data_IF_319628840966
#
_entry.id   IF_319628840966
#
_cell.length_a   1.000
_cell.length_b   1.000
_cell.length_c   1.000
_cell.angle_alpha   90.00
_cell.angle_beta   90.00
_cell.angle_gamma   90.00
#
_symmetry.space_group_name_H-M   'P 1'
#
loop_
_entity.id
_entity.type
_entity.pdbx_description
1 polymer ?
#
# COMPACT_ATOMS: atom_id res chain seq x y z
N UNK A 1 3.25 -19.50 -11.34
CA UNK A 1 2.05 -18.48 -11.85
C UNK A 1 1.81 -17.99 -10.53
N UNK A 2 1.15 -16.92 -10.50
CA UNK A 2 0.97 -16.07 -10.04
C UNK A 2 -0.50 -16.28 -9.46
N UNK A 3 -1.20 -16.64 -8.48
CA UNK A 3 -2.22 -16.29 -7.62
C UNK A 3 -2.65 -15.92 -7.49
N UNK A 4 -4.00 -15.43 -7.70
CA UNK A 4 -4.80 -13.88 -7.21
C UNK A 4 -5.11 -14.05 -5.54
N UNK A 5 -4.95 -15.25 -5.09
CA UNK A 5 -5.59 -15.48 -4.07
C UNK A 5 -3.97 -15.38 -2.79
N UNK A 6 -3.50 -16.21 -3.54
CA UNK A 6 -1.88 -16.16 -2.51
C UNK A 6 -1.47 -14.39 -2.83
N UNK A 7 -1.35 -13.67 -3.83
CA UNK A 7 -1.66 -12.36 -3.63
C UNK A 7 -2.09 -11.53 -2.25
N UNK A 8 -3.66 -11.90 -2.54
CA UNK A 8 -4.31 -11.02 -1.70
C UNK A 8 -3.88 -11.54 -0.28
N UNK A 9 -3.82 -13.08 0.03
CA UNK A 9 -3.22 -13.08 1.04
C UNK A 9 -2.29 -12.52 2.23
N UNK A 10 -0.97 -12.43 0.72
CA UNK A 10 0.43 -11.90 1.09
C UNK A 10 -0.08 -10.19 1.42
N UNK A 11 -0.50 -9.38 1.56
CA UNK A 11 -0.99 -8.23 1.37
C UNK A 11 -1.58 -8.02 2.60
N UNK A 12 -2.69 -8.74 3.09
CA UNK A 12 -3.54 -8.92 4.33
C UNK A 12 -2.35 -8.91 5.48
N UNK A 13 -1.53 -10.04 5.27
CA UNK A 13 -0.32 -11.04 6.20
C UNK A 13 0.75 -8.94 6.15
N UNK A 14 0.79 -8.79 6.02
CA UNK A 14 1.74 -7.71 5.45
C UNK A 14 0.90 -6.51 6.00
N UNK A 15 0.07 -6.10 5.56
CA UNK A 15 -0.75 -5.28 6.86
C UNK A 15 -1.03 -5.63 8.17
N UNK A 16 -1.15 -7.03 8.75
CA UNK A 16 -1.36 -7.18 10.05
C UNK A 16 0.12 -7.28 10.85
N UNK A 17 0.98 -7.56 10.20
CA UNK A 17 2.73 -7.01 10.59
C UNK A 17 2.58 -6.31 11.05
N UNK A 18 2.96 -5.45 9.82
CA UNK A 18 3.48 -3.81 9.88
C UNK A 18 2.67 -2.98 11.30
N UNK A 19 0.73 -3.59 11.52
CA UNK A 19 0.24 -2.68 11.93
C UNK A 19 0.85 -2.93 13.43
N UNK A 20 0.87 -4.87 13.80
CA UNK A 20 1.45 -4.63 14.73
C UNK A 20 2.89 -5.30 15.53
N UNK A 21 4.22 -4.31 14.66
CA UNK A 21 5.22 -3.84 14.89
C UNK A 21 5.29 -2.65 15.48
N UNK A 22 4.64 -1.84 14.63
CA UNK A 22 4.08 0.07 14.91
C UNK A 22 3.45 0.04 15.92
N UNK A 23 2.61 -1.25 16.35
CA UNK A 23 1.78 -1.13 17.97
C UNK A 23 2.70 -1.49 18.95
N UNK A 24 4.04 -2.27 18.93
CA UNK A 24 4.88 -3.06 19.57
C UNK A 24 5.82 -1.56 20.10
N UNK A 25 5.92 -0.63 19.44
CA UNK A 25 7.34 0.60 19.40
C UNK A 25 6.51 1.34 20.94
N UNK A 26 7.41 1.39 21.85
CA UNK A 26 7.49 1.74 22.80
C UNK A 26 7.93 3.54 22.66
N UNK A 27 8.75 3.60 21.64
CA UNK A 27 9.20 5.08 21.20
C UNK A 27 9.29 5.38 19.93
N UNK A 28 8.54 6.94 19.27
CA UNK A 28 8.20 6.89 18.27
C UNK A 28 9.51 8.10 18.02
N UNK A 29 10.64 7.82 16.86
CA UNK A 29 11.33 8.70 16.68
C UNK A 29 11.53 8.96 15.07
N UNK A 30 12.33 10.39 14.53
CA UNK A 30 12.26 10.80 13.31
C UNK A 30 12.45 9.41 12.25
N UNK A 31 13.11 8.62 12.41
CA UNK A 31 13.59 7.36 11.61
C UNK A 31 12.59 6.85 11.00
N UNK A 32 11.46 6.66 11.99
CA UNK A 32 9.94 6.41 11.72
C UNK A 32 9.65 7.24 10.74
N UNK A 33 9.14 8.22 10.83
CA UNK A 33 8.58 9.08 10.28
C UNK A 33 9.24 9.05 8.63
N UNK A 34 10.32 9.16 8.45
CA UNK A 34 11.12 9.21 6.93
C UNK A 34 10.44 7.89 6.83
N UNK A 35 11.05 6.63 7.86
CA UNK A 35 10.13 5.09 6.78
C UNK A 35 9.09 5.39 6.66
N UNK A 36 7.93 5.77 7.07
CA UNK A 36 6.71 5.59 6.70
C UNK A 36 6.54 7.29 5.95
N UNK A 37 6.90 7.68 5.79
CA UNK A 37 6.61 9.04 4.37
C UNK A 37 7.52 8.10 3.15
N UNK A 38 8.40 7.24 3.21
CA UNK A 38 9.09 6.60 2.01
C UNK A 38 8.13 5.36 2.10
N UNK A 39 7.79 4.94 2.33
CA UNK A 39 6.91 3.67 1.91
C UNK A 39 5.36 4.50 1.94
N UNK A 40 5.27 5.37 1.56
CA UNK A 40 3.83 6.40 1.54
C UNK A 40 4.42 7.20 0.01
N UNK A 41 5.41 7.23 -0.22
CA UNK A 41 6.07 7.96 -1.42
C UNK A 41 5.82 6.36 -2.71
N UNK A 42 6.34 5.20 -2.04
CA UNK A 42 6.20 4.11 -3.04
C UNK A 42 4.59 3.46 -3.12
N UNK A 43 4.36 3.42 -1.81
CA UNK A 43 2.45 3.13 -2.38
C UNK A 43 1.81 4.06 -3.31
N UNK A 44 2.15 5.65 -3.30
CA UNK A 44 1.15 6.35 -4.35
C UNK A 44 1.76 6.07 -5.63
N UNK A 45 3.28 5.74 -5.75
CA UNK A 45 3.61 5.24 -7.17
C UNK A 45 3.10 4.24 -7.54
N UNK A 46 2.92 3.50 -6.86
CA UNK A 46 2.33 2.24 -7.25
C UNK A 46 0.44 2.42 -7.29
N UNK A 47 0.24 3.30 -6.73
CA UNK A 47 -1.65 3.44 -7.43
C UNK A 47 -2.01 4.10 -8.16
N UNK A 48 -0.40 5.52 -8.68
CA UNK A 48 -0.78 5.48 -9.52
C UNK A 48 -0.58 5.10 -11.19
N UNK A 49 0.08 4.22 -11.42
CA UNK A 49 0.41 2.72 -12.09
C UNK A 49 -0.66 2.09 -12.54
N UNK A 50 -1.46 1.86 -11.38
CA UNK A 50 -2.90 0.89 -10.90
C UNK A 50 -4.03 2.05 -11.66
N UNK A 51 -4.01 3.14 -11.84
CA UNK A 51 -4.81 4.34 -11.98
C UNK A 51 -4.73 4.08 -13.47
N UNK A 52 -3.18 4.64 -14.19
CA UNK A 52 -3.17 4.46 -15.51
C UNK A 52 -3.37 3.14 -16.28
N UNK A 53 -3.13 1.96 -15.68
CA UNK A 53 -3.57 0.61 -16.07
C UNK A 53 -5.39 0.50 -16.04
N UNK A 54 -6.09 0.87 -15.13
CA UNK A 54 -7.39 0.92 -15.01
C UNK A 54 -8.00 1.86 -16.34
N UNK A 55 -7.62 3.20 -16.31
CA UNK A 55 -7.80 4.03 -17.70
C UNK A 55 -7.30 3.46 -19.13
N UNK A 56 -6.24 2.61 -19.11
CA UNK A 56 -6.29 2.01 -20.44
C UNK A 56 -6.52 0.99 -20.48
N UNK A 57 -7.36 0.18 -19.43
CA UNK A 57 -8.79 -0.96 -19.92
C UNK A 57 -9.90 -0.51 -19.82
N UNK A 58 -10.48 1.49 -20.04
CA UNK A 58 -11.31 1.76 -20.15
C UNK A 58 -12.50 1.51 -18.98
N UNK A 59 -11.55 1.19 -17.49
CA UNK A 59 -12.09 1.42 -16.33
C UNK A 59 -12.84 2.33 -15.91
N UNK A 60 -13.65 2.23 -14.82
CA UNK A 60 -13.45 3.59 -13.65
C UNK A 60 -12.71 3.46 -12.59
N UNK A 61 -12.21 4.30 -11.89
CA UNK A 61 -11.57 4.04 -10.61
C UNK A 61 -12.48 4.48 -9.34
N UNK A 62 -11.68 3.52 -8.22
CA UNK A 62 -13.10 3.25 -7.33
C UNK A 62 -12.77 4.75 -6.39
N UNK A 63 -14.45 5.00 -5.67
CA UNK A 63 -14.10 6.29 -5.08
C UNK A 63 -13.34 6.13 -3.68
N UNK A 64 -12.68 4.77 -3.15
CA UNK A 64 -11.40 4.83 -2.13
C UNK A 64 -10.49 5.21 -2.29
N UNK A 65 -10.17 5.85 -3.71
CA UNK A 65 -8.42 5.77 -4.40
C UNK A 65 -8.44 6.90 -3.88
N UNK A 66 -7.29 7.51 -3.27
CA UNK A 66 -6.86 8.94 -2.60
C UNK A 66 -6.84 9.89 -3.54
N UNK A 67 -5.88 9.50 -4.58
CA UNK A 67 -5.08 10.11 -5.62
C UNK A 67 -5.88 10.11 -7.12
N UNK A 68 -6.79 9.79 -7.07
CA UNK A 68 -7.88 9.51 -8.37
C UNK A 68 -8.52 10.57 -8.48
#
# INVERSE_FOLDING_TARGET
>A
MFELESFARALESSRETLLTEVRGLTKWSSQHDELILALFEDEVIHEGQVICHMYGMGRQLPESWRWA
#
